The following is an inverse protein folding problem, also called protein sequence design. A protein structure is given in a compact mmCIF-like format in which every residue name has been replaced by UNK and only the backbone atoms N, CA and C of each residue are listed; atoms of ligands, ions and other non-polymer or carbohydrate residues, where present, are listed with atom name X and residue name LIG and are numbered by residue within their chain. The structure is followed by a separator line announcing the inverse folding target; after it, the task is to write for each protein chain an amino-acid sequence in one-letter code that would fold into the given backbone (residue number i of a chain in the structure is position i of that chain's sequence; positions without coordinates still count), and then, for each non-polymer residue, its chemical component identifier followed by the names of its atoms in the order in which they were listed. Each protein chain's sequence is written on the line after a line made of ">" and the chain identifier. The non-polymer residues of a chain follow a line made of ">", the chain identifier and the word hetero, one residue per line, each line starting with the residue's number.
data_IF_026715504538
#
_entry.id   IF_026715504538
#
_cell.length_a   1.000
_cell.length_b   1.000
_cell.length_c   1.000
_cell.angle_alpha   90.00
_cell.angle_beta   90.00
_cell.angle_gamma   90.00
#
_symmetry.space_group_name_H-M   'P 1'
#
loop_
_entity.id
_entity.type
_entity.pdbx_description
1 polymer ?
#
# COMPACT_ATOMS: atom_id res chain seq x y z
N UNK A 1 48.55 2.63 -22.10
CA UNK A 1 47.53 2.48 -21.96
C UNK A 1 46.72 2.95 -20.31
N UNK A 2 45.27 3.81 -20.46
CA UNK A 2 45.26 3.88 -19.39
C UNK A 2 43.94 3.71 -19.33
N UNK A 3 43.67 2.86 -17.89
CA UNK A 3 42.05 2.39 -17.45
C UNK A 3 41.26 3.77 -17.54
N UNK A 4 40.60 3.43 -18.31
CA UNK A 4 39.24 4.40 -18.73
C UNK A 4 38.08 3.65 -17.26
N UNK A 5 38.44 4.47 -15.99
CA UNK A 5 36.95 3.81 -14.84
C UNK A 5 35.73 4.55 -15.92
N UNK A 6 34.62 3.85 -16.24
CA UNK A 6 33.54 3.85 -16.82
C UNK A 6 32.82 4.60 -15.36
N UNK A 7 32.76 5.46 -15.06
CA UNK A 7 32.18 6.28 -14.67
C UNK A 7 30.73 6.83 -14.97
N UNK A 8 29.92 5.53 -14.86
CA UNK A 8 28.35 5.19 -15.18
C UNK A 8 28.19 6.22 -14.01
N UNK A 9 27.23 7.38 -13.59
CA UNK A 9 26.92 7.35 -12.63
C UNK A 9 25.47 6.45 -11.98
N UNK A 10 26.31 5.86 -10.89
CA UNK A 10 24.57 5.68 -10.06
C UNK A 10 23.92 6.32 -10.11
N UNK A 11 22.53 6.82 -10.77
CA UNK A 11 21.32 7.06 -10.90
C UNK A 11 20.66 6.24 -9.13
N UNK A 12 20.92 7.10 -8.30
CA UNK A 12 19.91 6.28 -7.05
C UNK A 12 18.31 6.46 -7.66
N UNK A 13 18.00 5.48 -8.30
CA UNK A 13 16.83 4.49 -8.70
C UNK A 13 15.56 4.97 -7.88
N UNK A 14 14.86 6.79 -8.38
CA UNK A 14 13.60 6.83 -7.02
C UNK A 14 12.92 5.52 -6.21
N UNK A 15 12.83 5.42 -5.18
CA UNK A 15 12.18 4.39 -4.84
C UNK A 15 10.90 4.05 -5.10
N UNK A 16 9.99 2.77 -5.35
CA UNK A 16 8.63 3.12 -5.90
C UNK A 16 8.16 3.34 -4.27
N UNK A 17 6.75 4.52 -4.72
CA UNK A 17 6.26 5.00 -3.66
C UNK A 17 5.00 3.93 -3.28
N UNK A 18 4.21 3.94 -2.44
CA UNK A 18 3.01 2.57 -1.93
C UNK A 18 2.11 3.33 -1.45
N UNK A 19 1.01 3.42 -1.57
CA UNK A 19 0.10 3.78 -0.73
C UNK A 19 -0.84 2.54 -0.18
N UNK A 20 -0.37 2.43 1.38
CA UNK A 20 -0.94 1.09 2.29
C UNK A 20 -2.12 1.34 2.50
N UNK A 21 -3.07 0.45 1.80
CA UNK A 21 -4.40 0.38 2.92
C UNK A 21 -5.05 -0.57 3.66
N UNK A 22 -5.59 -0.25 4.86
CA UNK A 22 -6.11 -0.75 5.35
C UNK A 22 -7.33 -0.67 5.80
N UNK A 23 -8.52 -1.78 6.14
CA UNK A 23 -9.68 -1.86 6.82
C UNK A 23 -9.99 -1.89 7.98
N UNK A 24 -11.52 -0.84 8.22
CA UNK A 24 -11.78 -1.38 9.70
C UNK A 24 -12.38 -2.80 9.95
N UNK A 25 -12.41 -3.56 10.59
CA UNK A 25 -13.49 -5.00 11.01
C UNK A 25 -14.32 -4.53 11.59
N UNK A 26 -15.19 -4.95 11.14
CA UNK A 26 -16.94 -5.03 12.14
C UNK A 26 -16.87 -5.33 13.19
N UNK A 27 -17.22 -5.14 13.99
CA UNK A 27 -17.18 -5.13 15.39
C UNK A 27 -18.26 -6.41 16.02
N UNK A 28 -19.21 -7.24 14.97
CA UNK A 28 -19.60 -8.76 14.57
C UNK A 28 -18.62 -9.33 14.58
N UNK A 29 -17.72 -8.88 13.68
CA UNK A 29 -16.65 -9.71 13.24
C UNK A 29 -15.19 -10.68 14.47
N UNK A 30 -15.39 -9.02 15.19
CA UNK A 30 -14.44 -9.06 15.90
C UNK A 30 -15.15 -9.99 17.40
N UNK A 31 -16.25 -10.29 17.60
CA UNK A 31 -16.97 -11.13 18.03
C UNK A 31 -16.52 -12.62 17.88
N UNK A 32 -16.67 -12.99 16.52
CA UNK A 32 -16.74 -14.04 16.16
C UNK A 32 -15.06 -14.65 15.78
N UNK A 33 -14.30 -13.76 15.70
CA UNK A 33 -13.04 -13.59 15.62
C UNK A 33 -12.14 -12.33 15.77
N UNK A 34 -11.40 -12.82 17.32
CA UNK A 34 -10.85 -12.00 18.38
C UNK A 34 -9.78 -11.49 17.99
N UNK A 35 -8.80 -12.32 16.78
CA UNK A 35 -7.56 -12.13 16.45
C UNK A 35 -7.78 -11.25 14.83
N UNK A 36 -8.66 -11.12 14.43
CA UNK A 36 -8.80 -9.71 13.33
C UNK A 36 -7.85 -8.83 13.29
N UNK A 37 -7.28 -8.87 12.42
CA UNK A 37 -5.86 -8.15 12.34
C UNK A 37 -6.52 -6.39 12.76
N UNK A 38 -6.08 -5.37 14.00
CA UNK A 38 -6.47 -4.33 13.77
C UNK A 38 -5.92 -3.60 12.71
N UNK A 39 -6.11 -2.05 12.36
CA UNK A 39 -5.50 -1.40 11.35
C UNK A 39 -4.16 -0.94 11.63
N UNK A 40 -3.39 -0.82 12.38
CA UNK A 40 -1.75 -0.56 13.07
C UNK A 40 -1.64 -1.61 12.41
N UNK A 41 -1.36 -2.97 12.53
CA UNK A 41 -0.91 -4.61 12.72
C UNK A 41 -1.02 -4.14 10.78
N UNK A 42 -2.23 -3.82 10.44
CA UNK A 42 -2.42 -3.97 8.91
C UNK A 42 -1.27 -2.92 8.02
N UNK A 43 -1.20 -1.77 8.35
CA UNK A 43 -0.38 -1.12 7.88
C UNK A 43 1.27 -1.54 8.50
N UNK A 44 1.62 -2.25 9.47
CA UNK A 44 2.89 -2.52 9.46
C UNK A 44 3.07 -3.54 8.87
N UNK A 45 2.07 -4.55 8.10
CA UNK A 45 2.45 -5.71 7.63
C UNK A 45 3.28 -5.38 6.34
N UNK A 46 1.98 -4.14 5.63
CA UNK A 46 2.59 -3.14 4.16
C UNK A 46 3.36 -2.88 4.67
N UNK A 47 4.21 -1.79 5.41
CA UNK A 47 5.44 -1.93 5.89
C UNK A 47 6.69 -2.46 5.66
N UNK A 48 6.55 -3.63 6.17
CA UNK A 48 7.26 -4.42 6.01
C UNK A 48 7.26 -5.19 4.62
N UNK A 49 6.38 -5.54 4.09
CA UNK A 49 5.87 -5.77 2.67
C UNK A 49 6.69 -4.79 2.03
N UNK A 50 7.02 -3.64 1.65
CA UNK A 50 7.62 -2.23 1.24
C UNK A 50 9.24 -2.46 0.84
N UNK A 51 9.35 -2.11 2.12
CA UNK A 51 10.59 -2.33 3.04
C UNK A 51 11.46 -3.95 2.66
N UNK A 52 10.89 -5.09 2.12
CA UNK A 52 11.61 -6.04 1.57
C UNK A 52 12.02 -5.86 0.28
N UNK A 53 11.33 -5.16 -0.29
CA UNK A 53 11.24 -4.54 -1.99
C UNK A 53 11.62 -3.44 -2.56
N UNK A 54 12.43 -2.71 -1.10
CA UNK A 54 13.03 -1.45 -1.35
C UNK A 54 12.02 -0.34 -2.20
N UNK A 55 10.40 -0.48 -1.55
CA UNK A 55 9.58 0.58 -1.58
C UNK A 55 9.42 1.40 -0.49
N UNK A 56 8.86 2.51 -0.78
CA UNK A 56 8.91 3.47 0.64
C UNK A 56 7.00 3.49 0.74
N UNK A 57 6.99 3.84 2.01
CA UNK A 57 5.42 4.19 2.43
C UNK A 57 5.34 5.55 2.11
N UNK A 58 4.19 5.81 1.33
CA UNK A 58 4.09 7.43 0.79
C UNK A 58 2.77 8.30 1.36
N UNK A 59 1.96 7.16 1.85
CA UNK A 59 0.44 7.46 2.69
C UNK A 59 0.33 5.69 2.84
N UNK A 60 -0.43 6.34 4.28
CA UNK A 60 -1.13 5.40 5.20
C UNK A 60 -2.89 5.48 4.78
N UNK A 61 -3.55 4.73 4.05
CA UNK A 61 -5.00 4.71 4.08
C UNK A 61 -5.90 4.00 5.34
N UNK A 62 -6.98 4.20 5.80
CA UNK A 62 -7.88 3.63 6.80
C UNK A 62 -8.97 4.00 6.01
N UNK A 63 -9.69 2.98 5.58
CA UNK A 63 -10.87 3.36 4.67
C UNK A 63 -11.59 2.34 4.89
N UNK A 64 -13.57 2.28 4.30
CA UNK A 64 -14.60 1.50 3.98
C UNK A 64 -15.32 1.33 3.19
N UNK A 65 -15.57 0.55 2.50
CA UNK A 65 -16.41 0.68 1.53
C UNK A 65 -16.49 2.06 0.53
N UNK A 66 -14.80 2.27 0.45
CA UNK A 66 -14.95 3.44 -0.62
C UNK A 66 -14.98 3.12 -2.13
N UNK A 67 -15.61 4.06 -2.99
CA UNK A 67 -15.42 3.78 -4.57
C UNK A 67 -14.32 4.17 -4.67
N UNK A 68 -13.61 3.41 -5.93
CA UNK A 68 -12.94 3.60 -7.06
C UNK A 68 -12.54 5.24 -7.42
N UNK A 69 -13.47 5.56 -7.72
CA UNK A 69 -13.26 6.96 -8.21
C UNK A 69 -13.69 8.59 -6.94
N UNK A 70 -13.16 7.80 -5.67
CA UNK A 70 -13.21 8.78 -4.69
C UNK A 70 -12.36 9.48 -4.61
N UNK A 71 -12.09 10.57 -4.80
CA UNK A 71 -10.32 11.68 -4.33
C UNK A 71 -9.93 11.37 -3.83
N UNK A 72 -10.24 10.91 -2.42
CA UNK A 72 -9.36 10.49 -1.57
C UNK A 72 -8.67 9.26 -1.34
N UNK A 73 -9.31 8.43 -2.56
CA UNK A 73 -7.96 6.99 -2.85
C UNK A 73 -7.06 7.61 -3.22
N UNK A 74 -6.99 8.57 -4.28
CA UNK A 74 -6.16 9.32 -5.41
C UNK A 74 -5.22 10.11 -4.82
N UNK A 75 -5.69 11.06 -3.73
CA UNK A 75 -5.26 11.99 -3.26
C UNK A 75 -3.07 11.48 -2.53
N UNK A 76 -2.54 12.15 -3.47
CA UNK A 76 -1.18 11.90 -3.51
C UNK A 76 -0.50 10.95 -4.05
N UNK A 77 -1.39 10.20 -5.13
CA UNK A 77 -0.52 9.32 -6.17
C UNK A 77 -0.58 9.77 -7.13
N UNK A 78 0.40 9.07 -7.76
CA UNK A 78 1.02 9.07 -9.59
C UNK A 78 0.53 8.36 -10.07
N UNK A 79 -0.09 7.88 -10.86
CA UNK A 79 -0.69 6.91 -12.20
C UNK A 79 0.22 6.77 -12.55
N UNK A 80 0.18 5.44 -12.66
CA UNK A 80 1.38 4.61 -13.55
C UNK A 80 2.53 4.36 -13.06
N UNK A 81 2.83 5.46 -11.54
CA UNK A 81 4.37 5.71 -10.84
C UNK A 81 4.26 4.81 -9.57
N UNK A 82 2.99 5.66 -8.71
CA UNK A 82 3.01 4.82 -7.77
C UNK A 82 2.05 3.77 -7.63
N UNK A 83 1.92 2.56 -6.52
CA UNK A 83 1.36 1.45 -6.20
C UNK A 83 0.73 1.64 -4.55
N UNK A 84 -0.77 0.68 -5.07
CA UNK A 84 -1.52 0.60 -3.64
C UNK A 84 -1.06 -0.87 -2.87
N UNK A 85 -0.85 -1.13 -2.14
CA UNK A 85 -0.74 -2.06 -0.95
C UNK A 85 -2.00 -2.51 -0.22
N UNK A 86 -2.22 -4.05 0.18
CA UNK A 86 -3.39 -4.02 0.95
C UNK A 86 -2.56 -5.36 1.77
N UNK A 87 -2.95 -5.69 3.04
CA UNK A 87 -2.38 -6.85 3.85
C UNK A 87 -3.11 -8.35 3.61
N UNK A 88 -3.99 -8.37 2.69
CA UNK A 88 -4.76 -8.99 1.75
C UNK A 88 -5.84 -8.87 1.06
N UNK A 89 -6.39 -10.05 0.10
CA UNK A 89 -7.85 -9.44 -0.71
C UNK A 89 -8.78 -9.36 0.02
N UNK A 90 -9.36 -10.02 1.32
CA UNK A 90 -10.07 -9.29 2.35
C UNK A 90 -10.28 -8.14 2.97
N UNK A 91 -9.11 -8.02 2.87
CA UNK A 91 -8.91 -6.00 3.28
C UNK A 91 -9.18 -5.25 2.26
N UNK A 92 -8.56 -5.62 1.16
CA UNK A 92 -9.07 -4.77 0.35
C UNK A 92 -10.25 -4.86 -0.06
N UNK A 93 -11.14 -5.99 -0.32
CA UNK A 93 -12.60 -6.11 -0.35
C UNK A 93 -13.68 -5.49 0.60
N UNK A 94 -12.95 -4.77 1.49
CA UNK A 94 -13.67 -4.08 2.36
C UNK A 94 -13.07 -2.51 2.60
N UNK A 95 -12.42 -2.09 2.19
CA UNK A 95 -11.71 -1.48 2.36
C UNK A 95 -12.65 -0.22 1.26
N UNK A 96 -12.86 -1.12 -0.41
CA UNK A 96 -13.04 -0.68 -1.50
C UNK A 96 -14.30 -0.92 -1.85
N UNK A 97 -15.80 -0.11 -1.96
CA UNK A 97 -16.86 -0.69 -2.32
C UNK A 97 -16.82 -1.75 -4.01
N UNK A 98 -16.35 -1.67 -4.62
CA UNK A 98 -15.48 -2.99 -5.87
C UNK A 98 -13.91 -3.14 -5.77
N UNK A 99 -13.19 -4.18 -5.72
CA UNK A 99 -11.99 -4.66 -6.35
C UNK A 99 -11.67 -4.74 -8.00
N UNK A 100 -13.33 -5.43 -8.49
CA UNK A 100 -13.01 -5.79 -9.67
C UNK A 100 -12.83 -4.33 -10.44
N UNK A 101 -13.61 -2.97 -10.22
CA UNK A 101 -13.43 -1.79 -10.59
C UNK A 101 -11.88 -0.88 -10.06
N UNK A 102 -11.12 -1.87 -9.21
CA UNK A 102 -10.54 -1.03 -8.87
C UNK A 102 -8.87 -1.63 -9.81
#
# INVERSE_FOLDING_TARGET
>A
MGDVRDARGQGVATPVRVTAIASLTPLVELNEDPFLVDSRSQHAMCARWAAEHGYVIARELLVGGLRTDHRALWEGVRPGLDLFVAPSRRVLERALSSVEEF
#
